data_IF_989520809731
#
_entry.id   IF_989520809731
#
_cell.length_a   1.000
_cell.length_b   1.000
_cell.length_c   1.000
_cell.angle_alpha   90.00
_cell.angle_beta   90.00
_cell.angle_gamma   90.00
#
_symmetry.space_group_name_H-M   'P 1'
#
loop_
_entity.id
_entity.type
_entity.pdbx_description
1 polymer ?
#
# COMPACT_ATOMS: atom_id res chain seq x y z
N UNK A 1 35.27 1.69 12.82
CA UNK A 1 34.73 1.89 11.83
C UNK A 1 33.65 1.44 12.37
N UNK A 2 32.23 2.03 11.51
CA UNK A 2 30.91 1.71 12.27
C UNK A 2 30.01 0.11 11.88
N UNK A 3 29.56 -0.63 12.65
CA UNK A 3 29.48 -1.45 11.97
C UNK A 3 28.41 -1.24 11.00
N UNK A 4 27.57 -2.64 10.01
CA UNK A 4 27.00 -2.64 9.14
C UNK A 4 25.13 -2.56 10.63
N UNK A 5 24.53 -2.06 10.22
CA UNK A 5 22.83 -2.30 10.87
C UNK A 5 22.86 -3.18 11.97
N UNK A 6 23.86 -1.98 13.26
CA UNK A 6 23.74 -1.74 14.63
C UNK A 6 22.17 -1.36 15.20
N UNK A 7 21.90 -1.20 16.01
CA UNK A 7 21.01 -1.19 16.99
C UNK A 7 20.29 0.36 16.43
N UNK A 8 21.38 1.26 16.19
CA UNK A 8 21.60 2.84 16.18
C UNK A 8 21.34 3.08 14.05
N UNK A 9 20.95 1.81 13.57
CA UNK A 9 21.09 1.56 12.04
C UNK A 9 20.46 3.01 11.37
N UNK A 10 20.70 3.93 10.54
CA UNK A 10 20.42 5.29 10.15
C UNK A 10 20.42 6.09 11.16
N UNK A 11 20.63 5.95 12.50
CA UNK A 11 20.31 7.13 13.65
C UNK A 11 22.10 7.85 13.79
N UNK A 12 21.70 8.79 13.29
CA UNK A 12 23.30 9.17 13.13
C UNK A 12 23.64 10.53 14.23
N UNK A 13 22.73 11.62 15.03
CA UNK A 13 22.44 12.33 15.87
C UNK A 13 22.10 11.65 17.23
N UNK A 14 22.68 12.07 18.13
CA UNK A 14 21.88 11.62 19.62
C UNK A 14 20.30 11.84 19.86
N UNK A 15 19.85 12.93 19.32
CA UNK A 15 18.36 13.23 19.33
C UNK A 15 17.69 12.32 18.73
N UNK A 16 18.00 11.87 16.97
CA UNK A 16 17.50 11.20 16.79
C UNK A 16 17.58 9.38 17.39
N UNK A 17 18.08 9.33 18.25
CA UNK A 17 18.54 7.71 18.62
C UNK A 17 17.45 8.12 19.60
N UNK A 18 17.38 9.02 20.61
CA UNK A 18 16.37 8.92 21.35
C UNK A 18 14.97 9.08 21.13
N UNK A 19 14.72 10.08 19.74
CA UNK A 19 13.75 9.96 19.32
C UNK A 19 12.82 8.35 18.86
N UNK A 20 13.93 7.72 18.60
CA UNK A 20 13.58 6.51 18.34
C UNK A 20 13.40 5.35 19.38
N UNK A 21 14.33 4.91 19.93
CA UNK A 21 14.36 4.28 21.20
C UNK A 21 13.20 4.69 22.00
N UNK A 22 13.34 6.13 22.38
CA UNK A 22 12.27 6.11 23.50
C UNK A 22 10.89 6.07 23.23
N UNK A 23 10.72 7.03 22.12
CA UNK A 23 9.22 6.94 21.22
C UNK A 23 8.75 6.36 20.05
N UNK A 24 9.43 5.73 19.15
CA UNK A 24 9.34 5.01 17.90
C UNK A 24 9.29 3.80 17.94
N UNK A 25 10.24 2.89 18.49
CA UNK A 25 10.48 1.97 18.29
C UNK A 25 9.39 0.75 19.15
N UNK A 26 8.70 1.34 19.96
CA UNK A 26 7.92 0.29 20.35
C UNK A 26 6.11 0.89 20.46
N UNK A 27 6.27 1.68 19.60
CA UNK A 27 4.74 2.29 18.85
C UNK A 27 4.15 0.72 18.05
N UNK A 28 2.40 0.61 18.43
CA UNK A 28 2.38 -0.12 17.41
C UNK A 28 2.13 -0.33 16.19
N UNK A 29 1.57 -0.87 15.16
CA UNK A 29 1.80 -0.68 13.67
C UNK A 29 -0.01 -0.86 13.57
N UNK A 30 -0.08 0.24 12.78
CA UNK A 30 -1.49 0.68 11.96
C UNK A 30 -1.38 0.41 10.17
N UNK A 31 -1.34 -0.77 10.30
CA UNK A 31 -0.68 -0.64 8.72
C UNK A 31 -2.33 -0.58 7.95
N UNK A 32 -2.51 0.54 7.10
CA UNK A 32 -4.17 0.74 6.74
C UNK A 32 -4.04 0.34 5.46
N UNK A 33 -2.86 0.28 5.00
CA UNK A 33 -3.10 -0.38 3.22
C UNK A 33 -2.05 -1.44 3.18
N UNK A 34 -2.60 -2.44 2.99
CA UNK A 34 -1.59 -3.56 2.37
C UNK A 34 -2.12 -4.98 1.48
N UNK A 35 -1.80 -5.64 1.33
CA UNK A 35 -2.25 -6.51 -0.41
C UNK A 35 -2.01 -8.25 0.40
N UNK A 36 -2.05 -8.23 1.91
CA UNK A 36 -1.56 -9.53 2.76
C UNK A 36 -3.24 -10.54 2.19
N UNK A 37 -2.61 -11.86 1.95
CA UNK A 37 -3.77 -12.93 1.69
C UNK A 37 -4.83 -12.77 2.76
N UNK A 38 -6.16 -12.63 2.89
CA UNK A 38 -7.09 -12.44 4.14
C UNK A 38 -7.29 -14.39 4.68
N UNK A 39 -7.15 -15.26 3.55
CA UNK A 39 -6.85 -16.46 3.76
C UNK A 39 -5.93 -16.71 4.82
N UNK A 40 -4.79 -16.61 4.67
CA UNK A 40 -3.52 -17.11 4.93
C UNK A 40 -3.62 -16.68 6.54
N UNK A 41 -4.25 -15.31 7.18
CA UNK A 41 -4.67 -14.77 7.93
C UNK A 41 -5.48 -15.55 8.81
N UNK A 42 -6.53 -15.96 8.41
CA UNK A 42 -7.99 -16.56 8.83
C UNK A 42 -7.22 -17.91 8.90
N UNK A 43 -6.61 -18.69 8.36
CA UNK A 43 -6.13 -20.11 8.82
C UNK A 43 -4.89 -20.07 9.31
N UNK A 44 -4.44 -19.19 9.88
CA UNK A 44 -2.85 -18.98 10.52
C UNK A 44 -1.75 -20.03 9.65
N UNK A 45 -1.56 -19.29 8.45
CA UNK A 45 -0.99 -20.03 7.57
C UNK A 45 0.84 -20.23 8.40
N UNK A 46 0.68 -21.57 8.43
CA UNK A 46 2.25 -22.30 8.70
C UNK A 46 3.12 -22.03 7.05
N UNK A 47 4.10 -21.17 7.25
CA UNK A 47 5.09 -21.24 5.78
C UNK A 47 5.80 -22.45 6.31
N UNK A 48 6.07 -23.08 4.62
CA UNK A 48 6.71 -24.40 4.67
C UNK A 48 8.41 -24.11 5.38
N UNK A 49 8.99 -23.43 4.01
CA UNK A 49 10.29 -22.77 4.42
C UNK A 49 10.16 -21.04 4.03
N UNK A 50 11.31 -20.96 4.19
CA UNK A 50 11.57 -18.92 3.83
C UNK A 50 11.43 -18.69 2.47
N UNK A 51 11.88 -19.67 1.43
CA UNK A 51 11.42 -19.32 -0.04
C UNK A 51 9.57 -18.92 0.14
N UNK A 52 8.44 -20.02 1.03
CA UNK A 52 7.63 -19.97 0.72
C UNK A 52 6.92 -18.32 1.44
N UNK A 53 7.30 -17.89 2.35
CA UNK A 53 7.52 -16.74 3.00
C UNK A 53 8.17 -15.21 2.49
N UNK A 54 9.38 -15.36 1.72
CA UNK A 54 10.16 -14.53 1.27
C UNK A 54 10.25 -14.17 -0.36
N UNK A 55 9.88 -15.32 -0.46
CA UNK A 55 10.42 -15.16 -2.49
C UNK A 55 8.98 -15.04 -2.92
N UNK A 56 8.42 -16.04 -2.77
CA UNK A 56 7.01 -16.58 -3.57
C UNK A 56 6.18 -15.60 -4.12
N UNK A 57 5.84 -14.24 -3.38
CA UNK A 57 5.17 -13.12 -3.74
C UNK A 57 5.68 -11.82 -4.15
N UNK A 58 7.43 -12.19 -3.93
CA UNK A 58 8.03 -10.30 -3.88
C UNK A 58 8.45 -9.77 -5.16
N UNK A 59 7.41 -9.19 -5.79
CA UNK A 59 8.52 -9.07 -6.84
C UNK A 59 9.43 -7.98 -6.83
N UNK A 60 9.44 -7.44 -6.17
CA UNK A 60 11.08 -6.59 -5.64
C UNK A 60 12.37 -7.28 -5.77
N UNK A 61 12.25 -8.69 -5.11
CA UNK A 61 13.12 -9.97 -5.11
C UNK A 61 13.38 -9.96 -6.57
N UNK A 62 12.05 -10.76 -6.98
CA UNK A 62 12.60 -10.90 -8.56
C UNK A 62 13.34 -9.91 -9.70
N UNK A 63 12.54 -8.63 -9.29
CA UNK A 63 13.11 -7.78 -10.53
C UNK A 63 14.51 -7.68 -9.87
N UNK A 64 14.96 -7.76 -9.05
CA UNK A 64 16.83 -7.48 -8.49
C UNK A 64 17.31 -9.25 -9.44
N UNK A 65 17.07 -10.31 -9.42
CA UNK A 65 17.28 -11.63 -9.72
C UNK A 65 17.33 -11.41 -11.59
N UNK A 66 16.22 -10.78 -12.01
CA UNK A 66 16.28 -10.42 -13.31
C UNK A 66 17.19 -9.74 -13.76
N UNK A 67 17.58 -8.48 -13.18
CA UNK A 67 18.29 -7.82 -13.05
C UNK A 67 20.04 -8.31 -13.23
N UNK A 68 20.42 -9.21 -12.13
CA UNK A 68 21.48 -10.49 -12.33
C UNK A 68 21.67 -11.19 -13.02
N UNK A 69 20.92 -11.22 -13.78
CA UNK A 69 20.43 -12.57 -15.15
C UNK A 69 20.40 -13.88 -14.73
N UNK A 70 19.58 -13.63 -13.37
CA UNK A 70 19.22 -15.04 -13.25
C UNK A 70 18.00 -15.57 -13.83
N UNK A 71 18.21 -16.64 -14.20
CA UNK A 71 16.82 -17.54 -15.32
C UNK A 71 15.31 -17.31 -14.32
N UNK A 72 14.42 -17.62 -15.39
CA UNK A 72 12.90 -17.13 -15.03
C UNK A 72 12.47 -18.34 -14.31
N UNK A 73 13.22 -19.81 -14.39
CA UNK A 73 12.77 -21.22 -13.84
C UNK A 73 13.46 -20.51 -12.41
N UNK A 74 14.16 -19.95 -12.29
CA UNK A 74 14.79 -19.65 -10.58
C UNK A 74 13.70 -18.33 -9.64
N UNK A 75 13.51 -17.74 -10.95
CA UNK A 75 12.76 -16.61 -10.01
C UNK A 75 10.28 -17.15 -9.66
N UNK A 76 10.20 -17.44 -10.96
CA UNK A 76 8.65 -17.53 -10.78
C UNK A 76 8.58 -18.83 -11.11
N UNK A 77 9.24 -19.56 -12.50
CA UNK A 77 8.88 -20.99 -12.66
C UNK A 77 8.99 -22.13 -11.99
N UNK A 78 9.55 -23.15 -12.52
CA UNK A 78 9.10 -24.61 -11.84
C UNK A 78 10.52 -24.91 -11.06
N UNK A 79 11.83 -24.26 -10.91
CA UNK A 79 12.41 -24.81 -9.86
C UNK A 79 11.96 -24.98 -8.37
N UNK A 80 13.04 -25.98 -7.68
CA UNK A 80 12.59 -25.92 -6.21
C UNK A 80 12.91 -25.00 -4.97
N UNK A 81 11.86 -24.46 -4.10
CA UNK A 81 12.10 -23.38 -3.43
C UNK A 81 13.66 -23.72 -3.14
N UNK A 82 14.27 -24.14 -2.50
CA UNK A 82 15.10 -24.30 -2.16
C UNK A 82 16.39 -23.70 -3.50
N UNK A 83 16.50 -24.48 -4.64
CA UNK A 83 17.20 -23.51 -5.77
C UNK A 83 17.22 -21.93 -5.86
N UNK A 84 15.96 -21.43 -5.75
CA UNK A 84 15.07 -19.83 -6.15
C UNK A 84 15.72 -19.56 -4.53
N UNK A 85 15.69 -19.71 -3.69
CA UNK A 85 16.52 -18.81 -2.82
C UNK A 85 18.04 -19.02 -2.64
N UNK A 86 18.72 -19.97 -3.24
CA UNK A 86 20.47 -20.31 -3.53
C UNK A 86 20.47 -19.02 -4.53
N UNK A 87 19.34 -19.00 -5.37
CA UNK A 87 19.37 -17.86 -6.91
C UNK A 87 19.43 -16.22 -5.96
N UNK A 88 18.46 -15.97 -4.91
CA UNK A 88 18.88 -15.11 -4.51
C UNK A 88 20.07 -14.82 -3.43
N UNK A 89 20.19 -15.66 -2.51
CA UNK A 89 21.46 -15.77 -1.64
C UNK A 89 22.62 -15.18 -2.17
N UNK A 90 23.00 -15.70 -3.82
CA UNK A 90 24.04 -15.22 -4.63
C UNK A 90 23.71 -13.75 -5.05
N UNK A 91 22.36 -13.09 -5.55
CA UNK A 91 22.11 -12.17 -5.79
C UNK A 91 22.49 -10.71 -4.65
N UNK A 92 21.94 -11.41 -3.61
CA UNK A 92 22.31 -10.34 -2.49
C UNK A 92 23.33 -9.61 -2.07
N UNK A 93 24.48 -9.96 -2.55
CA UNK A 93 25.66 -9.18 -2.22
C UNK A 93 25.74 -7.90 -3.77
N UNK A 94 25.10 -8.25 -4.73
CA UNK A 94 25.13 -7.42 -5.60
C UNK A 94 24.20 -6.54 -5.52
N UNK A 95 23.22 -6.31 -4.55
CA UNK A 95 22.26 -5.62 -4.24
C UNK A 95 22.73 -4.10 -3.09
N UNK A 96 24.18 -4.10 -2.80
CA UNK A 96 24.32 -2.98 -1.95
C UNK A 96 24.13 -1.39 -2.51
N UNK A 97 23.65 -0.89 -1.90
CA UNK A 97 22.46 0.52 -2.48
C UNK A 97 21.59 0.48 -3.05
N UNK A 98 21.18 -0.84 -3.44
CA UNK A 98 19.48 -0.85 -3.00
C UNK A 98 18.97 -1.14 -1.55
N UNK A 99 17.77 -0.93 -1.86
CA UNK A 99 16.49 -0.84 -0.29
C UNK A 99 17.00 -2.55 -0.19
N UNK A 100 16.87 -3.17 -1.13
CA UNK A 100 16.63 -4.65 -0.98
C UNK A 100 17.94 -5.20 0.29
N UNK A 101 18.93 -4.66 0.46
CA UNK A 101 19.93 -5.18 0.94
C UNK A 101 19.70 -4.63 2.64
N UNK A 102 18.94 -3.41 2.61
CA UNK A 102 18.50 -3.22 3.98
C UNK A 102 16.90 -3.98 4.47
N UNK A 103 16.22 -4.35 3.97
CA UNK A 103 15.25 -5.10 4.09
C UNK A 103 15.62 -6.92 4.13
N UNK A 104 16.84 -7.12 3.20
CA UNK A 104 16.84 -8.58 3.33
C UNK A 104 17.39 -8.86 5.09
N UNK A 105 18.04 -7.95 5.67
CA UNK A 105 18.68 -7.71 7.02
C UNK A 105 17.93 -7.02 8.21
N UNK A 106 16.64 -6.48 8.40
CA UNK A 106 16.05 -5.97 8.60
C UNK A 106 15.37 -7.31 8.92
N UNK A 107 14.87 -7.52 7.86
CA UNK A 107 13.76 -9.05 8.15
C UNK A 107 14.34 -9.92 8.95
N UNK A 108 15.60 -10.27 8.55
CA UNK A 108 16.23 -11.65 9.17
C UNK A 108 16.72 -11.18 10.80
N UNK A 109 17.00 -9.68 10.88
CA UNK A 109 16.52 -9.53 12.17
C UNK A 109 15.74 -9.43 12.89
N UNK A 110 14.46 -9.15 12.48
CA UNK A 110 13.04 -8.71 13.10
C UNK A 110 12.04 -10.03 12.04
N UNK A 111 11.35 -11.13 12.20
CA UNK A 111 11.28 -11.50 13.38
C UNK A 111 12.45 -13.10 13.99
N UNK A 112 13.08 -13.28 12.80
CA UNK A 112 14.04 -14.39 13.02
C UNK A 112 15.02 -14.01 14.13
N UNK A 113 15.55 -12.81 14.70
CA UNK A 113 16.45 -12.64 15.51
C UNK A 113 18.17 -12.91 14.81
N UNK A 114 18.11 -13.12 14.02
CA UNK A 114 19.47 -13.07 13.03
C UNK A 114 20.26 -11.91 13.04
N UNK A 115 21.28 -11.65 13.83
CA UNK A 115 21.82 -10.59 13.54
C UNK A 115 23.59 -10.99 13.17
N UNK A 116 24.55 -9.90 13.01
CA UNK A 116 25.45 -9.85 12.58
C UNK A 116 25.70 -10.48 11.15
N UNK A 117 25.14 -11.15 10.77
CA UNK A 117 25.40 -12.31 9.59
C UNK A 117 24.94 -11.43 8.22
N UNK A 118 25.61 -11.54 7.08
CA UNK A 118 25.24 -11.14 5.70
C UNK A 118 24.54 -12.26 5.07
N UNK A 119 23.50 -12.14 4.46
CA UNK A 119 22.87 -12.98 3.67
C UNK A 119 23.82 -13.25 2.36
N UNK A 120 24.96 -14.41 1.73
CA UNK A 120 25.98 -14.73 0.33
C UNK A 120 25.44 -16.05 0.17
N UNK A 121 26.16 -16.73 -0.78
CA UNK A 121 26.37 -17.94 -0.90
C UNK A 121 26.79 -19.28 0.30
N UNK A 122 27.63 -18.37 1.05
CA UNK A 122 28.48 -18.76 1.99
C UNK A 122 27.97 -19.03 3.38
N UNK A 123 27.09 -18.01 3.65
CA UNK A 123 26.20 -18.24 4.95
C UNK A 123 24.19 -19.03 4.30
N UNK A 124 24.15 -19.07 3.53
CA UNK A 124 22.82 -19.54 2.99
C UNK A 124 22.19 -20.55 3.45
N UNK A 125 23.25 -21.67 3.72
CA UNK A 125 22.62 -23.01 4.25
C UNK A 125 22.12 -22.35 5.84
N UNK A 126 23.04 -22.04 6.79
CA UNK A 126 23.03 -21.89 8.18
C UNK A 126 21.37 -20.74 8.16
N UNK A 127 21.51 -19.64 7.36
CA UNK A 127 20.20 -19.11 7.54
C UNK A 127 18.93 -19.62 7.06
N UNK A 128 19.14 -20.74 5.72
CA UNK A 128 18.06 -21.66 5.46
C UNK A 128 17.54 -22.54 6.60
N UNK A 129 18.53 -22.94 7.27
CA UNK A 129 17.98 -23.91 8.39
C UNK A 129 17.82 -23.12 9.41
N UNK A 130 18.27 -22.29 9.78
CA UNK A 130 17.74 -21.20 11.24
C UNK A 130 16.35 -20.93 10.88
N UNK A 131 16.38 -19.89 10.00
CA UNK A 131 14.70 -19.30 9.66
C UNK A 131 13.87 -20.65 9.58
N UNK A 132 13.88 -21.86 8.87
CA UNK A 132 12.97 -23.02 8.99
C UNK A 132 12.63 -23.19 10.44
N UNK A 133 13.77 -23.80 11.15
CA UNK A 133 13.03 -24.19 12.59
C UNK A 133 12.25 -23.37 12.93
N UNK A 134 12.76 -22.03 12.93
CA UNK A 134 11.74 -20.89 14.10
C UNK A 134 10.37 -20.42 12.73
N UNK A 135 10.11 -20.63 11.60
CA UNK A 135 8.81 -20.96 10.89
C UNK A 135 8.05 -22.31 10.92
N UNK A 136 8.65 -23.17 11.88
CA UNK A 136 8.12 -24.58 12.22
C UNK A 136 7.33 -24.16 13.40
N UNK A 137 7.59 -22.76 14.16
CA UNK A 137 7.34 -22.82 15.36
C UNK A 137 6.10 -21.56 15.91
N UNK A 138 4.95 -22.05 16.73
CA UNK A 138 3.43 -21.30 16.46
C UNK A 138 3.18 -19.55 16.69
N UNK A 139 4.44 -19.38 16.83
CA UNK A 139 5.12 -18.00 17.15
C UNK A 139 5.76 -17.05 15.46
N UNK A 140 5.95 -17.85 14.28
CA UNK A 140 6.12 -17.65 13.27
C UNK A 140 5.19 -17.99 12.29
N UNK A 141 3.92 -18.33 12.48
CA UNK A 141 2.83 -18.64 12.00
C UNK A 141 2.26 -16.95 11.14
N UNK A 142 1.60 -16.76 10.59
CA UNK A 142 0.82 -15.60 9.64
C UNK A 142 0.49 -14.51 10.79
N UNK A 143 -0.17 -15.22 11.93
CA UNK A 143 -0.72 -14.21 12.76
C UNK A 143 0.30 -14.34 14.02
N UNK A 144 1.18 -15.20 14.33
CA UNK A 144 2.20 -15.37 15.59
C UNK A 144 2.95 -14.12 15.18
N UNK A 145 3.62 -13.95 13.72
CA UNK A 145 4.52 -12.34 13.01
C UNK A 145 4.09 -11.60 13.05
N UNK A 146 2.59 -11.17 12.84
CA UNK A 146 1.79 -10.10 13.30
C UNK A 146 1.84 -9.64 14.74
N UNK A 147 1.59 -10.51 15.53
CA UNK A 147 1.97 -10.18 16.95
C UNK A 147 3.24 -9.65 17.66
N UNK A 148 3.72 -10.71 17.09
CA UNK A 148 6.00 -9.84 17.16
C UNK A 148 6.49 -8.64 16.85
N UNK A 149 5.29 -8.57 15.58
CA UNK A 149 5.76 -7.36 14.97
C UNK A 149 4.94 -6.04 15.89
N UNK A 150 3.87 -6.28 16.81
CA UNK A 150 3.12 -5.01 17.13
C UNK A 150 2.06 -4.71 16.46
N UNK A 151 1.69 -5.53 15.96
CA UNK A 151 0.33 -4.93 14.66
C UNK A 151 -0.86 -5.21 15.31
N UNK A 152 -1.56 -3.85 15.00
CA UNK A 152 -2.76 -3.48 15.97
C UNK A 152 -3.91 -3.83 14.46
N UNK A 153 -3.75 -3.07 13.77
CA UNK A 153 -4.95 -3.13 12.08
C UNK A 153 -3.85 -3.44 11.10
N UNK A 154 -4.44 -3.88 10.43
CA UNK A 154 -4.24 -3.96 8.71
C UNK A 154 -5.49 -3.43 8.13
N UNK A 155 -5.37 -2.90 6.94
CA UNK A 155 -6.42 -2.61 6.08
C UNK A 155 -5.95 -3.49 4.69
N UNK A 156 -6.79 -4.58 4.60
CA UNK A 156 -6.16 -5.06 2.89
C UNK A 156 -6.95 -5.11 2.00
N UNK A 157 -6.85 -5.08 0.69
CA UNK A 157 -7.25 -4.52 -0.15
C UNK A 157 -8.25 -5.58 -0.93
N UNK A 158 -9.04 -5.00 -1.21
CA UNK A 158 -10.41 -6.47 -1.68
C UNK A 158 -11.42 -5.43 -2.79
N UNK A 159 -11.93 -6.61 -3.73
CA UNK A 159 -12.42 -6.07 -5.06
C UNK A 159 -14.23 -6.08 -4.64
N UNK A 160 -14.91 -5.44 -4.88
CA UNK A 160 -16.33 -5.31 -4.76
C UNK A 160 -16.88 -6.60 -4.97
N UNK A 161 -16.49 -7.19 -5.87
CA UNK A 161 -17.15 -8.87 -5.64
C UNK A 161 -16.81 -9.83 -4.90
N UNK A 162 -15.70 -9.38 -3.76
CA UNK A 162 -15.39 -10.48 -2.94
C UNK A 162 -16.13 -10.97 -1.90
N UNK A 163 -16.27 -12.13 -1.56
CA UNK A 163 -16.96 -12.85 -0.34
C UNK A 163 -16.90 -12.08 1.12
N UNK A 164 -15.60 -11.67 1.45
CA UNK A 164 -15.33 -11.37 2.42
C UNK A 164 -15.71 -12.61 3.43
N UNK A 165 -15.84 -13.67 3.00
CA UNK A 165 -15.45 -14.63 4.31
C UNK A 165 -14.45 -14.77 5.12
N UNK A 166 -13.32 -14.73 4.48
CA UNK A 166 -12.05 -15.01 5.95
C UNK A 166 -12.19 -13.50 6.56
N UNK A 167 -12.52 -12.49 6.27
CA UNK A 167 -12.69 -11.50 7.00
C UNK A 167 -13.56 -11.87 8.55
N UNK A 168 -14.34 -12.25 7.45
CA UNK A 168 -16.07 -12.58 8.73
C UNK A 168 -15.50 -14.01 9.70
N UNK A 169 -14.68 -14.83 9.25
CA UNK A 169 -13.96 -15.75 10.06
C UNK A 169 -13.25 -15.06 11.20
N UNK A 170 -12.06 -14.38 10.67
CA UNK A 170 -11.42 -13.68 11.98
C UNK A 170 -12.14 -12.72 12.85
N UNK A 171 -13.06 -12.00 12.20
CA UNK A 171 -13.89 -11.44 12.87
C UNK A 171 -14.32 -12.08 14.23
N UNK A 172 -15.07 -13.42 13.81
CA UNK A 172 -15.60 -14.05 14.77
C UNK A 172 -14.82 -14.82 16.17
N UNK A 173 -13.28 -15.07 15.62
CA UNK A 173 -12.13 -15.42 16.50
C UNK A 173 -11.71 -14.87 17.72
N UNK A 174 -12.21 -14.97 18.88
CA UNK A 174 -12.07 -13.92 19.90
C UNK A 174 -10.94 -14.18 20.54
N UNK A 175 -10.26 -15.32 19.92
CA UNK A 175 -8.19 -15.67 19.79
C UNK A 175 -7.24 -14.15 19.47
N UNK A 176 -7.90 -13.97 18.15
CA UNK A 176 -7.20 -13.03 17.99
C UNK A 176 -7.66 -11.56 18.08
N UNK A 177 -6.79 -10.41 18.62
CA UNK A 177 -6.93 -9.63 18.64
C UNK A 177 -6.65 -8.06 17.36
N UNK A 178 -5.57 -8.71 16.81
CA UNK A 178 -5.85 -8.11 15.49
C UNK A 178 -6.70 -7.60 14.55
N UNK A 179 -7.32 -6.04 14.29
CA UNK A 179 -8.01 -6.06 13.35
C UNK A 179 -7.81 -6.54 11.56
N UNK A 180 -8.62 -7.02 11.35
CA UNK A 180 -8.35 -7.24 9.91
C UNK A 180 -9.23 -6.71 8.85
N UNK A 181 -8.93 -5.90 8.35
CA UNK A 181 -10.78 -4.74 7.50
C UNK A 181 -10.38 -5.07 6.39
N UNK A 182 -11.15 -5.18 5.28
CA UNK A 182 -11.38 -4.76 4.00
C UNK A 182 -11.22 -3.59 3.65
N UNK A 183 -10.19 -2.91 2.72
CA UNK A 183 -10.67 -1.64 2.02
C UNK A 183 -11.30 -2.34 0.52
N UNK A 184 -12.31 -1.02 0.23
CA UNK A 184 -12.71 -1.27 -1.49
C UNK A 184 -12.01 -0.74 -2.48
N UNK A 185 -11.40 -1.47 -3.40
CA UNK A 185 -10.87 -1.66 -4.20
C UNK A 185 -11.51 -1.61 -5.81
N UNK A 186 -12.27 -0.73 -6.25
CA UNK A 186 -13.16 -0.97 -7.72
C UNK A 186 -12.54 -0.60 -9.06
N UNK A 187 -11.23 -0.99 -8.81
CA UNK A 187 -10.21 -0.38 -10.43
C UNK A 187 -11.21 -1.26 -11.67
N UNK A 188 -11.55 -2.03 -11.63
CA UNK A 188 -12.16 -3.16 -12.52
C UNK A 188 -13.42 -2.53 -12.94
N UNK A 189 -14.25 -1.81 -12.00
CA UNK A 189 -15.70 -1.05 -12.51
C UNK A 189 -15.38 -0.09 -12.43
N UNK A 190 -14.71 1.09 -12.78
CA UNK A 190 -14.15 1.86 -13.56
C UNK A 190 -13.34 2.02 -14.47
N UNK A 191 -12.80 1.37 -14.79
CA UNK A 191 -11.98 0.67 -16.30
C UNK A 191 -12.58 0.47 -17.57
N UNK A 192 -13.55 0.89 -17.58
CA UNK A 192 -14.14 0.63 -18.96
C UNK A 192 -13.38 0.09 -20.36
N UNK A 193 -12.49 0.06 -20.22
CA UNK A 193 -11.91 0.28 -21.39
C UNK A 193 -10.84 -1.00 -21.65
N UNK A 194 -11.12 -1.68 -20.44
CA UNK A 194 -9.96 -3.06 -19.95
C UNK A 194 -10.96 -3.97 -20.86
N UNK A 195 -10.04 -4.79 -21.36
CA UNK A 195 -10.88 -6.29 -22.05
C UNK A 195 -11.70 -6.92 -20.95
N UNK A 196 -11.63 -7.25 -19.84
CA UNK A 196 -12.16 -7.73 -18.51
C UNK A 196 -13.40 -7.45 -18.20
N UNK A 197 -13.68 -5.59 -18.86
CA UNK A 197 -14.74 -5.47 -18.37
C UNK A 197 -16.09 -5.85 -18.14
N UNK A 198 -16.46 -6.18 -18.99
CA UNK A 198 -17.69 -7.20 -19.36
C UNK A 198 -17.97 -8.40 -18.61
N UNK A 199 -16.90 -9.23 -18.62
CA UNK A 199 -17.08 -10.13 -17.72
C UNK A 199 -17.24 -9.94 -15.80
N UNK A 200 -16.64 -8.49 -15.89
CA UNK A 200 -16.40 -7.87 -14.78
C UNK A 200 -17.64 -7.52 -14.15
N UNK A 201 -18.48 -6.74 -15.44
CA UNK A 201 -20.06 -6.02 -15.03
C UNK A 201 -21.24 -7.57 -14.80
N UNK A 202 -21.14 -8.65 -15.55
CA UNK A 202 -21.74 -9.82 -14.78
C UNK A 202 -21.83 -10.02 -13.96
N UNK A 203 -20.46 -10.07 -13.30
CA UNK A 203 -20.33 -11.12 -12.15
C UNK A 203 -20.40 -9.24 -10.79
N UNK A 204 -20.19 -8.71 -11.30
CA UNK A 204 -20.69 -7.90 -10.47
C UNK A 204 -22.15 -7.69 -9.87
N UNK A 205 -22.83 -7.80 -11.24
CA UNK A 205 -24.52 -8.03 -11.69
C UNK A 205 -24.51 -9.27 -10.45
N UNK A 206 -24.32 -10.36 -10.99
CA UNK A 206 -24.35 -11.32 -10.09
C UNK A 206 -24.57 -11.56 -8.72
N UNK A 207 -23.34 -10.88 -8.12
CA UNK A 207 -23.34 -10.86 -6.51
C UNK A 207 -23.83 -9.55 -5.94
N UNK A 208 -24.63 -8.59 -6.55
CA UNK A 208 -25.08 -7.70 -6.43
C UNK A 208 -26.97 -7.86 -6.14
N UNK A 209 -27.54 -8.90 -6.75
CA UNK A 209 -28.26 -9.64 -7.66
C UNK A 209 -29.42 -7.80 -8.39
N UNK A 210 -28.62 -7.33 -9.37
CA UNK A 210 -28.62 -6.59 -10.32
C UNK A 210 -28.39 -6.63 -11.71
N UNK A 211 -29.35 -6.15 -12.81
CA UNK A 211 -29.40 -6.02 -14.12
C UNK A 211 -28.90 -4.93 -14.44
N UNK A 212 -27.53 -5.14 -14.66
CA UNK A 212 -26.42 -3.80 -15.03
C UNK A 212 -27.03 -3.63 -16.64
N UNK A 213 -27.66 -2.45 -16.95
CA UNK A 213 -27.76 -2.21 -18.16
C UNK A 213 -27.73 -0.29 -18.91
N UNK A 214 -28.02 0.29 -17.34
CA UNK A 214 -27.70 1.71 -17.19
C UNK A 214 -26.79 1.98 -16.27
N UNK A 215 -25.64 3.05 -16.13
CA UNK A 215 -25.54 4.00 -15.43
C UNK A 215 -26.29 3.97 -13.79
N UNK A 216 -27.25 4.40 -13.88
CA UNK A 216 -28.30 3.88 -12.65
C UNK A 216 -28.20 2.66 -11.83
N UNK A 217 -28.25 1.78 -12.98
CA UNK A 217 -28.24 0.21 -12.10
C UNK A 217 -26.67 0.10 -11.59
N UNK A 218 -25.91 0.52 -12.76
CA UNK A 218 -24.08 0.10 -11.86
C UNK A 218 -23.84 0.78 -10.26
N UNK A 219 -24.76 2.47 -10.40
CA UNK A 219 -24.51 2.35 -9.13
C UNK A 219 -25.64 1.84 -8.14
N UNK A 220 -26.38 1.42 -8.71
CA UNK A 220 -27.40 0.50 -7.46
C UNK A 220 -26.39 -0.71 -6.88
N UNK A 221 -25.88 -1.67 -7.74
CA UNK A 221 -24.93 -2.42 -7.80
C UNK A 221 -23.66 -2.00 -6.53
N UNK A 222 -22.88 -1.16 -7.10
CA UNK A 222 -22.08 -0.81 -6.56
C UNK A 222 -22.65 -0.14 -4.50
N UNK A 223 -23.58 0.39 -4.96
CA UNK A 223 -24.23 1.09 -3.03
C UNK A 223 -24.44 -0.29 -2.44
N UNK A 224 -24.85 -1.50 -3.22
CA UNK A 224 -25.31 -2.69 -2.65
C UNK A 224 -23.92 -3.42 -1.84
N UNK A 225 -22.84 -3.31 -2.68
CA UNK A 225 -21.43 -4.13 -2.42
C UNK A 225 -20.59 -2.95 -1.50
N UNK A 226 -21.05 -1.73 -1.31
CA UNK A 226 -20.61 -1.10 -0.50
C UNK A 226 -21.40 -0.83 0.94
N UNK A 227 -22.17 -0.83 0.97
CA UNK A 227 -23.03 -1.79 2.21
C UNK A 227 -22.75 -3.43 2.87
N UNK A 228 -22.50 -4.37 1.49
CA UNK A 228 -21.59 -5.32 2.30
C UNK A 228 -20.12 -5.00 2.86
N UNK A 229 -19.37 -4.30 2.30
CA UNK A 229 -18.64 -3.88 2.91
C UNK A 229 -18.29 -2.98 3.99
N UNK A 230 -19.35 -2.56 4.16
CA UNK A 230 -19.33 -1.94 5.61
C UNK A 230 -19.88 -2.72 6.65
N UNK A 231 -20.93 -4.09 6.09
CA UNK A 231 -21.32 -4.89 7.50
C UNK A 231 -20.27 -5.58 8.05
N UNK A 232 -19.06 -5.63 6.98
CA UNK A 232 -17.61 -6.08 7.39
C UNK A 232 -16.42 -5.08 7.79
N UNK A 233 -17.04 -4.30 8.18
CA UNK A 233 -16.03 -2.32 8.74
C UNK A 233 -15.08 -2.06 7.61
N UNK A 234 -15.43 -2.10 6.65
CA UNK A 234 -14.87 -1.39 5.67
C UNK A 234 -15.16 0.19 6.43
N UNK A 235 -13.42 0.83 6.23
CA UNK A 235 -14.04 2.09 6.04
C UNK A 235 -13.04 3.01 5.22
N UNK A 236 -12.10 2.24 4.42
CA UNK A 236 -10.87 2.79 3.67
C UNK A 236 -11.54 2.20 2.13
N UNK A 237 -11.59 3.61 0.98
CA UNK A 237 -11.32 2.79 -0.10
C UNK A 237 -9.90 3.12 -1.03
N UNK A 238 -9.44 2.31 -2.18
CA UNK A 238 -8.51 2.31 -2.73
C UNK A 238 -8.54 2.45 -4.45
N UNK A 239 -8.00 3.39 -5.16
CA UNK A 239 -8.10 3.48 -7.03
C UNK A 239 -6.46 3.50 -7.08
N UNK A 240 -6.59 2.49 -8.44
CA UNK A 240 -4.99 2.97 -9.16
C UNK A 240 -5.67 3.97 -10.40
N UNK A 241 -4.98 5.01 -10.13
CA UNK A 241 -5.25 5.98 -11.43
C UNK A 241 -3.86 5.55 -12.72
N UNK A 242 -3.77 4.70 -13.37
CA UNK A 242 -2.49 4.79 -13.88
C UNK A 242 -2.30 5.76 -14.68
N UNK A 243 -3.56 6.90 -15.09
CA UNK A 243 -3.51 7.67 -15.77
C UNK A 243 -4.86 8.88 -15.18
N UNK A 244 -4.50 9.85 -14.74
CA UNK A 244 -6.08 10.81 -14.21
C UNK A 244 -6.25 11.38 -15.41
N UNK A 245 -8.11 10.96 -15.37
CA UNK A 245 -8.38 11.80 -16.36
C UNK A 245 -9.75 12.48 -15.86
N UNK A 246 -10.38 13.31 -16.84
CA UNK A 246 -11.72 14.12 -16.07
C UNK A 246 -12.56 14.56 -18.00
N UNK A 247 -13.77 14.28 -17.88
CA UNK A 247 -14.64 14.30 -18.65
C UNK A 247 -16.05 14.36 -17.95
N UNK A 248 -16.59 15.86 -18.27
CA UNK A 248 -18.10 15.06 -17.88
C UNK A 248 -19.33 14.59 -18.69
N UNK A 249 -20.24 14.11 -18.46
CA UNK A 249 -21.07 13.89 -19.45
C UNK A 249 -22.38 13.84 -18.88
N UNK A 250 -23.85 13.79 -19.12
CA UNK A 250 -24.84 13.69 -18.77
C UNK A 250 -25.67 12.24 -18.12
N UNK A 251 -26.18 11.44 -18.22
CA UNK A 251 -26.92 10.18 -17.74
C UNK A 251 -26.96 9.70 -19.21
N UNK A 252 -27.74 10.14 -20.37
CA UNK A 252 -28.12 9.63 -21.30
C UNK A 252 -26.86 9.09 -22.01
N UNK A 253 -25.88 10.28 -22.03
CA UNK A 253 -24.50 9.61 -22.32
C UNK A 253 -23.93 8.65 -21.38
N UNK A 254 -23.86 8.62 -20.57
CA UNK A 254 -23.29 7.53 -19.79
C UNK A 254 -24.11 6.05 -19.76
N UNK A 255 -24.93 6.19 -20.02
CA UNK A 255 -25.90 4.84 -20.56
C UNK A 255 -25.76 4.55 -21.76
N UNK A 256 -25.25 5.56 -22.77
CA UNK A 256 -25.12 5.17 -23.86
C UNK A 256 -23.49 4.46 -24.23
N UNK A 257 -23.19 5.29 -23.70
CA UNK A 257 -21.30 4.94 -23.69
C UNK A 257 -21.55 2.96 -22.83
N UNK A 258 -21.89 2.97 -21.77
CA UNK A 258 -22.19 1.82 -21.03
C UNK A 258 -22.55 0.64 -21.85
N UNK A 259 -23.68 1.10 -22.63
CA UNK A 259 -24.22 0.10 -23.61
C UNK A 259 -23.82 -0.58 -24.72
N UNK A 260 -22.52 0.82 -25.34
CA UNK A 260 -21.83 0.11 -26.29
C UNK A 260 -20.87 -0.29 -26.26
N UNK A 261 -20.23 -0.59 -24.82
CA UNK A 261 -19.05 -1.06 -24.13
C UNK A 261 -19.67 -2.32 -23.96
N UNK A 262 -20.75 -3.07 -23.22
CA UNK A 262 -21.75 -4.72 -23.32
C UNK A 262 -21.64 -4.85 -24.57
N UNK A 263 -22.03 -3.89 -25.40
CA UNK A 263 -22.08 -4.70 -26.80
C UNK A 263 -20.71 -5.09 -27.69
N UNK A 264 -19.96 -5.00 -26.59
CA UNK A 264 -17.95 -5.42 -27.24
C UNK A 264 -17.65 -3.82 -28.65
N UNK A 265 -18.06 -2.52 -28.28
CA UNK A 265 -17.44 -1.28 -29.10
C UNK A 265 -16.35 -1.32 -28.43
N UNK A 266 -15.39 -0.65 -29.42
CA UNK A 266 -14.19 0.32 -28.42
C UNK A 266 -14.88 1.32 -27.86
N UNK A 267 -14.44 2.09 -27.37
CA UNK A 267 -14.87 3.46 -26.68
C UNK A 267 -13.33 4.30 -27.31
N UNK A 268 -13.96 5.66 -27.01
CA UNK A 268 -12.93 6.63 -27.29
C UNK A 268 -12.33 7.38 -25.89
N UNK A 269 -10.96 7.54 -26.08
CA UNK A 269 -10.52 7.69 -24.95
C UNK A 269 -10.79 9.20 -23.74
N UNK A 270 -12.09 9.69 -24.46
CA UNK A 270 -13.10 10.88 -23.95
C UNK A 270 -14.34 9.77 -23.22
N UNK A 271 -14.84 9.13 -24.19
CA UNK A 271 -16.09 8.36 -23.50
C UNK A 271 -15.46 7.45 -22.34
N UNK A 272 -14.59 7.05 -22.22
CA UNK A 272 -13.69 6.45 -20.87
C UNK A 272 -13.53 7.36 -20.03
N UNK A 273 -12.82 8.83 -20.58
CA UNK A 273 -13.03 10.03 -19.46
C UNK A 273 -14.00 10.50 -18.68
N UNK A 274 -15.27 10.28 -19.72
CA UNK A 274 -16.45 10.48 -19.14
C UNK A 274 -17.03 9.74 -18.17
N UNK A 275 -17.08 8.49 -18.39
CA UNK A 275 -17.84 7.04 -17.57
C UNK A 275 -16.43 6.98 -16.44
N UNK A 276 -15.12 7.56 -16.51
CA UNK A 276 -14.19 7.23 -14.96
C UNK A 276 -14.66 8.00 -14.07
N UNK A 277 -14.70 9.66 -14.63
CA UNK A 277 -15.11 10.57 -13.95
C UNK A 277 -16.38 10.14 -12.98
N UNK A 278 -17.52 10.00 -13.36
CA UNK A 278 -18.78 9.76 -13.47
C UNK A 278 -18.86 9.08 -11.62
N UNK A 279 -17.83 7.68 -12.40
CA UNK A 279 -18.18 6.58 -11.18
C UNK A 279 -17.32 7.06 -9.85
N UNK A 280 -16.06 7.65 -10.35
CA UNK A 280 -15.09 7.94 -9.39
C UNK A 280 -16.17 9.25 -8.66
N UNK A 281 -16.70 10.31 -9.11
CA UNK A 281 -17.46 11.33 -8.64
C UNK A 281 -18.77 10.52 -7.46
N UNK A 282 -19.45 9.88 -8.42
CA UNK A 282 -20.07 9.19 -7.79
C UNK A 282 -19.57 8.34 -6.57
N UNK A 283 -18.74 7.54 -6.29
CA UNK A 283 -17.65 6.96 -5.23
C UNK A 283 -17.32 7.75 -4.66
N UNK A 284 -17.00 8.35 -4.43
CA UNK A 284 -16.22 10.09 -3.79
C UNK A 284 -17.45 10.45 -2.76
N UNK A 285 -18.64 10.69 -3.25
CA UNK A 285 -19.86 11.05 -2.72
C UNK A 285 -20.44 10.15 -1.29
N UNK A 286 -20.48 8.67 -2.29
CA UNK A 286 -20.58 7.65 -1.42
C UNK A 286 -19.79 7.83 -0.24
N UNK A 287 -18.68 7.60 -0.32
CA UNK A 287 -17.31 7.76 0.78
C UNK A 287 -17.27 8.84 1.82
N UNK A 288 -17.79 9.51 1.34
CA UNK A 288 -18.14 11.07 2.43
C UNK A 288 -19.16 10.92 3.00
N UNK A 289 -20.73 10.53 2.70
CA UNK A 289 -21.64 10.05 3.67
C UNK A 289 -21.50 9.03 4.37
N UNK A 290 -20.20 7.92 4.31
CA UNK A 290 -20.06 6.89 4.78
C UNK A 290 -18.53 7.11 5.99
N UNK A 291 -18.36 8.14 6.02
CA UNK A 291 -17.01 8.98 6.44
C UNK A 291 -15.84 8.25 6.25
N UNK A 292 -15.70 7.30 4.62
CA UNK A 292 -14.71 6.78 4.44
C UNK A 292 -13.64 7.07 4.23
N UNK A 293 -12.34 6.89 3.88
CA UNK A 293 -11.36 7.54 3.16
C UNK A 293 -11.12 7.03 2.18
N UNK A 294 -10.50 7.98 0.75
CA UNK A 294 -10.14 7.48 -0.37
C UNK A 294 -9.19 7.77 -0.54
N UNK A 295 -8.38 6.32 -0.95
CA UNK A 295 -7.12 6.83 -1.41
C UNK A 295 -6.78 6.69 -2.97
N UNK A 296 -5.81 7.22 -3.88
CA UNK A 296 -5.46 7.39 -4.94
C UNK A 296 -4.08 6.97 -5.18
N UNK A 297 -3.76 6.14 -5.75
CA UNK A 297 -2.36 5.86 -5.99
C UNK A 297 -2.08 5.83 -8.10
N UNK A 298 -1.19 7.12 -8.19
CA UNK A 298 -1.35 7.44 -9.19
C UNK A 298 -0.54 7.31 -9.93
N UNK A 299 -0.41 6.92 -11.12
CA UNK A 299 0.80 6.98 -12.41
C UNK A 299 1.64 5.88 -12.52
N UNK A 300 0.41 4.24 -12.38
CA UNK A 300 2.14 3.07 -12.55
C UNK A 300 1.24 2.97 -14.25
N UNK A 301 2.51 2.68 -14.55
CA UNK A 301 2.56 1.98 -16.28
C UNK A 301 3.31 0.60 -16.37
N UNK A 302 2.00 -0.21 -16.48
CA UNK A 302 1.51 -1.13 -16.59
C UNK A 302 1.58 -2.47 -17.39
N UNK A 303 2.43 -3.61 -17.41
CA UNK A 303 3.03 -4.56 -17.92
C UNK A 303 3.44 -4.14 -19.58
N UNK A 304 4.52 -3.67 -18.99
CA UNK A 304 5.47 -2.83 -19.98
C UNK A 304 6.00 -4.07 -20.67
N UNK A 305 6.65 -5.59 -20.42
CA UNK A 305 7.03 -6.53 -21.00
C UNK A 305 5.85 -7.76 -21.72
N UNK A 306 5.73 -6.76 -22.87
CA UNK A 306 4.26 -7.57 -23.27
C UNK A 306 4.37 -9.74 -23.89
N UNK A 307 6.09 -9.31 -23.76
CA UNK A 307 6.84 -11.36 -24.24
C UNK A 307 5.89 -11.87 -22.55
N UNK A 308 6.28 -11.46 -21.57
CA UNK A 308 6.75 -11.79 -20.31
C UNK A 308 5.22 -11.79 -19.71
N UNK A 309 4.36 -10.65 -19.73
CA UNK A 309 3.00 -10.62 -19.60
C UNK A 309 2.12 -11.81 -20.28
N UNK A 310 2.32 -12.18 -21.61
CA UNK A 310 1.49 -13.44 -22.03
C UNK A 310 1.63 -15.19 -21.42
N UNK A 311 3.10 -14.75 -20.61
CA UNK A 311 3.24 -15.88 -20.31
C UNK A 311 3.28 -16.17 -18.52
N UNK A 312 3.47 -15.06 -17.97
CA UNK A 312 2.99 -14.86 -16.59
C UNK A 312 2.07 -14.38 -15.87
N UNK A 313 1.10 -13.28 -16.82
CA UNK A 313 0.06 -12.29 -16.31
C UNK A 313 1.12 -11.03 -15.65
N UNK A 314 -0.02 -10.68 -15.44
CA UNK A 314 -0.05 -9.06 -14.42
C UNK A 314 0.53 -9.33 -12.84
N UNK A 315 1.33 -8.05 -12.40
CA UNK A 315 1.81 -7.95 -11.02
C UNK A 315 3.11 -9.06 -10.96
N UNK A 316 3.26 -9.37 -11.78
CA UNK A 316 5.18 -10.08 -11.60
C UNK A 316 6.37 -9.30 -12.01
N UNK A 317 6.59 -8.01 -11.54
CA UNK A 317 7.50 -7.17 -11.44
C UNK A 317 8.19 -6.60 -12.69
N UNK A 318 7.39 -6.44 -13.88
CA UNK A 318 7.28 -5.74 -15.17
C UNK A 318 6.40 -4.39 -15.13
N UNK A 319 6.26 -3.78 -14.12
CA UNK A 319 5.46 -2.38 -14.52
C UNK A 319 6.70 -1.41 -13.83
N UNK A 320 6.18 0.15 -14.03
CA UNK A 320 7.19 1.06 -13.74
C UNK A 320 6.44 2.16 -13.58
N UNK A 321 7.19 3.31 -13.59
CA UNK A 321 6.93 4.87 -13.16
C UNK A 321 6.53 5.31 -14.67
N UNK A 322 5.08 5.89 -14.19
CA UNK A 322 4.45 6.44 -15.61
C UNK A 322 4.63 8.26 -15.24
N UNK A 323 4.79 8.83 -16.37
CA UNK A 323 4.84 10.34 -16.63
C UNK A 323 3.84 11.63 -17.39
N UNK A 324 2.70 10.40 -17.60
CA UNK A 324 1.78 11.82 -17.70
C UNK A 324 1.38 12.44 -16.82
N UNK A 325 1.18 13.94 -17.41
CA UNK A 325 1.00 15.11 -16.53
C UNK A 325 -0.38 14.99 -15.64
N UNK A 326 -0.23 15.19 -14.56
CA UNK A 326 -1.75 15.02 -13.26
C UNK A 326 -2.07 16.48 -12.80
N UNK A 327 -1.95 17.35 -12.87
CA UNK A 327 -2.19 18.12 -11.57
C UNK A 327 -4.11 18.96 -12.13
N UNK A 328 -3.95 19.26 -13.38
CA UNK A 328 -5.25 19.89 -14.14
C UNK A 328 -6.47 18.76 -14.11
N UNK A 329 -6.32 17.59 -14.46
CA UNK A 329 -7.27 16.54 -14.54
C UNK A 329 -7.83 16.01 -12.90
N UNK A 330 -6.24 15.87 -12.32
CA UNK A 330 -6.49 15.41 -10.49
C UNK A 330 -7.46 17.11 -9.86
N UNK A 331 -7.51 18.27 -10.12
CA UNK A 331 -7.96 19.28 -9.62
C UNK A 331 -9.40 19.00 -9.86
N UNK A 332 -9.53 19.02 -11.21
CA UNK A 332 -11.02 18.97 -11.94
C UNK A 332 -11.85 17.81 -11.44
N UNK A 333 -11.24 16.80 -11.16
CA UNK A 333 -12.23 15.59 -10.59
C UNK A 333 -11.87 16.19 -8.88
N UNK A 334 -11.24 16.73 -8.50
CA UNK A 334 -11.45 16.40 -6.73
C UNK A 334 -12.12 17.64 -6.66
N UNK A 335 -12.01 19.10 -7.43
CA UNK A 335 -13.52 19.80 -7.41
C UNK A 335 -14.21 19.71 -7.78
N UNK A 336 -14.66 18.55 -8.70
CA UNK A 336 -16.18 18.14 -8.75
C UNK A 336 -16.73 17.18 -7.31
N UNK A 337 -15.85 16.31 -6.71
CA UNK A 337 -16.02 15.71 -5.87
C UNK A 337 -16.52 16.50 -4.91
N UNK A 338 -16.14 18.31 -4.38
CA UNK A 338 -16.09 19.06 -3.67
C UNK A 338 -17.46 20.06 -3.62
N UNK A 339 -18.26 20.20 -5.15
CA UNK A 339 -19.14 21.08 -5.35
C UNK A 339 -20.28 21.14 -4.56
N UNK A 340 -20.66 19.96 -3.97
CA UNK A 340 -21.38 19.63 -2.67
C UNK A 340 -21.07 19.17 -1.56
N UNK A 341 -19.56 19.99 -1.16
CA UNK A 341 -19.32 19.44 -0.06
C UNK A 341 -18.67 17.75 0.04
N UNK A 342 -19.14 17.32 -0.50
CA UNK A 342 -18.87 15.71 -0.80
C UNK A 342 -18.02 14.94 -1.06
N UNK A 343 -16.68 15.98 -0.95
CA UNK A 343 -15.20 15.72 -1.00
C UNK A 343 -14.78 14.72 0.47
N UNK A 344 -14.26 13.20 0.33
CA UNK A 344 -14.06 12.54 1.69
C UNK A 344 -12.57 12.93 2.20
N UNK A 345 -12.88 12.38 3.41
CA UNK A 345 -11.41 12.28 3.47
C UNK A 345 -10.37 11.64 2.26
N UNK A 346 -9.22 12.07 2.11
CA UNK A 346 -8.13 11.75 0.94
C UNK A 346 -7.19 11.91 1.30
N UNK A 347 -6.35 10.38 0.59
CA UNK A 347 -4.71 10.85 0.40
C UNK A 347 -4.80 10.33 -1.00
N UNK A 348 -3.33 10.71 -1.59
CA UNK A 348 -2.91 11.19 -2.78
C UNK A 348 -1.29 10.36 -2.61
N UNK A 349 -1.18 9.90 -3.26
CA UNK A 349 0.09 8.90 -3.74
C UNK A 349 0.38 8.88 -5.69
N UNK A 350 1.74 9.37 -5.51
CA UNK A 350 2.32 9.51 -6.73
C UNK A 350 3.25 8.51 -6.57
N UNK A 351 3.09 7.93 -7.98
CA UNK A 351 4.22 6.46 -8.25
C UNK A 351 5.89 7.64 -8.84
N UNK A 352 5.60 8.53 -9.45
CA UNK A 352 6.32 9.54 -10.09
C UNK A 352 6.55 10.66 -8.90
N UNK A 353 8.14 10.66 -8.88
CA UNK A 353 8.37 11.57 -7.68
C UNK A 353 8.85 12.59 -8.10
N UNK A 354 8.61 13.17 -9.42
CA UNK A 354 8.47 14.49 -9.61
C UNK A 354 7.08 15.21 -9.13
N UNK A 355 6.03 14.66 -9.38
CA UNK A 355 4.75 15.01 -8.81
C UNK A 355 4.64 15.20 -7.22
N UNK A 356 5.81 15.15 -6.69
CA UNK A 356 5.61 15.21 -5.08
C UNK A 356 5.42 16.88 -4.87
N UNK A 357 5.66 17.43 -5.29
CA UNK A 357 5.22 18.92 -5.25
C UNK A 357 4.04 19.31 -5.50
N UNK A 358 3.76 18.67 -6.66
CA UNK A 358 2.23 18.69 -7.33
C UNK A 358 0.98 18.27 -6.41
N UNK A 359 1.51 17.12 -5.62
CA UNK A 359 0.61 16.66 -4.61
C UNK A 359 0.80 17.33 -3.58
N UNK A 360 1.62 17.50 -3.11
CA UNK A 360 1.83 18.65 -1.49
C UNK A 360 0.87 20.08 -1.51
N UNK A 361 1.14 20.51 -2.90
CA UNK A 361 0.69 21.47 -3.17
C UNK A 361 -1.21 21.40 -3.77
N UNK A 362 -1.65 20.48 -4.26
CA UNK A 362 -2.97 19.83 -4.39
C UNK A 362 -3.84 19.72 -3.32
N UNK A 363 -3.21 19.05 -2.21
CA UNK A 363 -3.59 18.85 -0.71
C UNK A 363 -3.85 20.24 0.04
N UNK A 364 -3.33 21.42 -0.29
CA UNK A 364 -3.43 22.36 0.28
C UNK A 364 -5.55 22.93 -0.31
N UNK A 365 -5.99 22.66 -1.52
CA UNK A 365 -6.63 23.51 -2.13
C UNK A 365 -8.01 22.91 -1.53
N UNK A 366 -7.91 21.53 -1.22
CA UNK A 366 -9.09 20.93 -0.97
C UNK A 366 -9.40 20.41 1.14
N UNK A 367 -8.46 20.89 1.72
CA UNK A 367 -8.74 20.94 3.25
C UNK A 367 -9.88 21.42 3.82
N UNK A 368 -10.56 20.81 5.07
CA UNK A 368 -11.70 20.80 5.74
C UNK A 368 -11.85 21.40 6.92
N UNK A 369 -13.06 21.69 7.04
CA UNK A 369 -13.27 22.18 8.67
C UNK A 369 -13.37 21.24 9.56
N UNK A 370 -13.09 21.01 10.96
CA UNK A 370 -13.21 20.35 11.56
C UNK A 370 -12.08 19.36 11.76
N UNK A 371 -11.82 19.23 10.94
CA UNK A 371 -10.53 17.62 10.46
C UNK A 371 -9.25 18.09 10.06
N UNK A 372 -8.25 17.97 10.93
CA UNK A 372 -6.97 18.37 10.94
C UNK A 372 -6.30 17.37 9.96
N UNK A 373 -6.00 17.80 8.58
CA UNK A 373 -5.46 17.04 7.74
C UNK A 373 -6.12 16.18 6.82
N UNK A 374 -7.58 16.33 6.43
CA UNK A 374 -8.66 16.01 5.62
C UNK A 374 -7.87 15.42 4.65
N UNK A 375 -7.18 16.57 3.99
CA UNK A 375 -5.93 15.93 2.54
C UNK A 375 -5.00 15.85 2.87
N UNK A 376 -4.33 13.76 2.47
CA UNK A 376 -2.74 13.79 3.25
C UNK A 376 -2.75 13.84 2.00
N UNK A 377 -0.74 13.63 1.78
CA UNK A 377 -0.31 13.28 1.04
C UNK A 377 0.47 12.26 1.34
N UNK A 378 0.48 11.06 0.81
CA UNK A 378 0.74 9.48 1.17
C UNK A 378 2.41 9.38 1.11
N UNK A 379 2.85 8.50 2.25
CA UNK A 379 4.00 8.01 2.02
C UNK A 379 4.61 7.74 0.79
N UNK A 380 6.24 7.65 0.68
CA UNK A 380 6.92 7.34 -0.68
C UNK A 380 6.13 5.60 -1.04
N UNK A 381 5.58 5.75 -2.32
CA UNK A 381 4.70 4.83 -3.10
C UNK A 381 5.71 3.64 -3.81
N UNK A 382 5.85 2.55 -3.32
CA UNK A 382 6.44 1.80 -4.09
C UNK A 382 7.67 1.83 -4.59
N UNK A 383 8.24 2.11 -5.76
CA UNK A 383 9.72 2.26 -6.13
C UNK A 383 10.20 3.20 -5.01
N UNK A 384 9.41 4.53 -4.58
CA UNK A 384 9.41 5.82 -3.33
C UNK A 384 9.51 5.06 -1.97
N UNK A 385 9.23 4.03 -1.65
CA UNK A 385 9.30 3.06 -0.23
C UNK A 385 10.93 2.66 -0.18
N UNK A 386 11.59 3.81 -0.11
CA UNK A 386 12.69 3.59 0.11
C UNK A 386 13.40 4.52 0.32
N UNK A 387 14.70 4.86 1.19
CA UNK A 387 15.68 6.18 2.36
C UNK A 387 15.50 7.78 1.23
N UNK A 388 15.94 7.64 0.45
CA UNK A 388 15.72 8.70 -1.00
C UNK A 388 14.23 9.10 -1.29
N UNK A 389 13.52 8.02 -1.39
CA UNK A 389 12.09 8.48 -1.67
C UNK A 389 11.25 9.67 -0.61
N UNK A 390 11.42 8.52 0.53
CA UNK A 390 10.73 8.86 1.68
C UNK A 390 11.34 10.13 2.48
N UNK A 391 12.69 9.95 2.35
CA UNK A 391 13.28 11.96 2.32
C UNK A 391 12.72 12.94 1.76
N UNK A 392 12.11 12.92 0.48
CA UNK A 392 11.58 13.58 -0.47
C UNK A 392 10.79 13.71 -0.42
N UNK A 393 9.97 12.72 0.15
CA UNK A 393 8.26 13.04 0.38
C UNK A 393 8.11 13.39 1.21
N UNK A 394 8.39 13.07 2.62
CA UNK A 394 8.26 13.77 4.04
C UNK A 394 8.96 15.44 3.92
N UNK A 395 10.50 15.87 2.99
CA UNK A 395 10.56 16.89 3.00
C UNK A 395 9.48 18.06 2.24
N UNK A 396 8.76 17.07 0.69
CA UNK A 396 7.89 18.27 0.73
C UNK A 396 6.40 18.07 1.30
N UNK A 397 5.94 17.37 2.28
CA UNK A 397 4.81 16.84 2.86
C UNK A 397 5.65 18.05 3.95
N UNK A 398 6.35 18.58 4.74
CA UNK A 398 7.21 19.31 5.47
C UNK A 398 6.42 20.69 5.22
N UNK A 399 7.32 20.86 4.12
CA UNK A 399 7.59 22.17 3.69
C UNK A 399 6.13 23.10 3.07
N UNK A 400 5.55 22.05 2.53
CA UNK A 400 4.11 22.74 1.57
C UNK A 400 2.57 21.95 2.16
N UNK A 401 2.52 21.38 3.65
CA UNK A 401 1.58 21.13 4.29
C UNK A 401 2.11 20.86 5.62
N UNK A 402 1.26 19.88 6.90
CA UNK A 402 1.78 20.05 7.72
C UNK A 402 2.46 18.22 8.61
N UNK A 403 3.42 17.89 8.52
CA UNK A 403 4.34 16.99 8.83
C UNK A 403 3.71 16.25 9.96
N UNK A 404 3.39 17.06 11.39
CA UNK A 404 3.00 16.80 12.41
C UNK A 404 1.44 15.87 11.98
N UNK A 405 0.62 16.01 11.54
CA UNK A 405 -0.66 15.34 10.79
C UNK A 405 -0.76 14.44 9.67
N UNK A 406 0.49 14.48 9.28
CA UNK A 406 0.73 12.74 8.46
C UNK A 406 0.47 11.74 9.03
N UNK A 407 -0.67 10.94 8.59
CA UNK A 407 -0.73 10.02 9.17
C UNK A 407 -0.05 8.47 8.42
N UNK A 408 0.91 9.16 7.93
CA UNK A 408 2.76 7.79 8.29
C UNK A 408 2.40 6.56 7.12
N UNK A 409 3.34 5.62 7.84
CA UNK A 409 3.36 4.33 6.82
C UNK A 409 2.55 3.63 7.15
N UNK A 410 2.55 3.16 5.89
CA UNK A 410 2.09 1.70 5.37
C UNK A 410 3.21 0.97 4.17
N UNK A 411 2.49 -0.61 4.57
CA UNK A 411 3.07 -1.44 4.05
C UNK A 411 2.82 -1.60 2.28
N UNK A 412 2.04 -2.03 1.99
CA UNK A 412 1.47 -1.79 0.66
C UNK A 412 2.26 -3.47 0.22
N UNK A 413 1.98 -4.30 1.40
CA UNK A 413 2.76 -5.32 0.80
C UNK A 413 2.18 -6.88 1.00
N UNK A 414 2.46 -7.82 0.06
CA UNK A 414 1.53 -8.82 0.35
C UNK A 414 2.78 -9.97 1.01
N UNK A 415 3.69 -9.64 1.84
CA UNK A 415 4.52 -9.95 2.65
C UNK A 415 4.38 -9.91 4.32
N UNK A 416 4.15 -11.44 4.90
CA UNK A 416 4.08 -11.08 6.09
C UNK A 416 5.34 -10.70 6.74
N UNK A 417 6.73 -10.64 6.55
CA UNK A 417 7.86 -10.02 6.82
C UNK A 417 8.12 -8.39 6.41
N UNK A 418 6.78 -7.76 5.42
CA UNK A 418 7.33 -6.70 5.23
C UNK A 418 6.90 -5.66 6.35
N UNK A 419 6.66 -5.89 7.72
CA UNK A 419 6.78 -4.90 9.01
C UNK A 419 7.95 -3.93 9.49
N UNK A 420 8.94 -5.01 9.00
CA UNK A 420 10.56 -4.20 9.17
C UNK A 420 10.52 -2.81 7.64
N UNK A 421 9.32 -2.25 7.47
CA UNK A 421 9.03 -1.18 6.11
C UNK A 421 8.64 -0.11 7.53
N UNK A 422 7.84 -0.88 8.58
CA UNK A 422 7.75 0.78 9.30
C UNK A 422 8.80 0.92 10.51
N UNK A 423 9.46 -0.13 10.57
CA UNK A 423 10.70 0.08 11.17
C UNK A 423 11.64 1.43 10.88
N UNK A 424 11.88 0.72 9.22
CA UNK A 424 12.86 1.14 8.40
C UNK A 424 12.23 3.09 8.01
N UNK A 425 11.19 3.18 7.93
CA UNK A 425 10.90 4.16 7.94
C UNK A 425 10.39 5.34 9.13
N UNK A 426 10.63 4.46 10.42
CA UNK A 426 10.38 5.22 11.80
C UNK A 426 12.05 5.85 12.23
N UNK A 427 12.97 5.04 11.37
CA UNK A 427 14.20 5.89 11.35
C UNK A 427 14.77 6.80 10.67
N UNK A 428 14.18 6.89 9.49
CA UNK A 428 14.52 7.56 8.39
C UNK A 428 13.72 9.14 9.31
N UNK A 429 12.31 9.07 9.54
CA UNK A 429 11.57 9.66 10.45
C UNK A 429 12.39 10.27 11.61
N UNK A 430 12.90 9.52 12.39
CA UNK A 430 13.51 10.36 13.59
C UNK A 430 15.17 10.95 12.91
N UNK A 431 15.44 10.32 12.06
CA UNK A 431 17.18 10.60 11.68
C UNK A 431 16.83 12.20 11.03
N UNK A 432 15.56 12.86 10.23
CA UNK A 432 15.46 13.75 9.73
C UNK A 432 14.94 14.86 10.47
N UNK A 433 14.09 14.31 11.64
CA UNK A 433 14.08 15.23 12.92
C UNK A 433 15.08 15.68 13.71
N UNK A 434 15.94 14.57 13.98
CA UNK A 434 16.96 14.90 14.78
C UNK A 434 18.48 15.66 14.42
N UNK A 435 18.50 15.41 12.85
CA UNK A 435 19.25 16.36 12.00
C UNK A 435 18.66 18.13 12.08
N UNK A 436 17.31 18.03 11.82
CA UNK A 436 16.40 19.29 11.98
C UNK A 436 17.60 20.12 13.27
N UNK A 437 17.22 19.53 14.58
CA UNK A 437 17.57 20.01 16.16
C UNK A 437 18.87 20.04 15.83
N UNK A 438 19.68 18.83 15.54
CA UNK A 438 21.04 19.64 15.33
C UNK A 438 21.67 20.52 14.50
N UNK A 439 20.90 20.79 12.90
CA UNK A 439 21.42 21.98 12.58
C UNK A 439 20.78 23.32 13.31
N UNK A 440 19.94 23.42 14.30
CA UNK A 440 19.28 24.67 14.95
C UNK A 440 17.85 24.96 14.02
N UNK A 441 17.11 23.95 12.95
CA UNK A 441 16.46 24.57 12.32
C UNK A 441 15.11 23.65 13.21
N UNK A 442 15.30 23.25 13.96
CA UNK A 442 13.71 22.65 14.84
C UNK A 442 14.39 22.83 16.40
N UNK A 443 13.49 23.46 17.22
CA UNK A 443 14.11 23.18 18.82
C UNK A 443 14.04 21.87 19.29
N UNK A 444 15.32 21.52 20.29
CA UNK A 444 15.33 20.55 20.96
C UNK A 444 14.62 19.98 22.40
N UNK A 445 13.15 20.24 21.57
CA UNK A 445 11.82 19.97 22.75
C UNK A 445 11.90 18.60 22.32
N UNK A 446 12.37 17.47 23.51
CA UNK A 446 12.09 16.19 23.12
C UNK A 446 10.78 15.67 23.24
N UNK A 447 9.98 16.58 24.25
CA UNK A 447 8.37 16.20 24.44
C UNK A 447 7.35 16.72 23.61
N UNK A 448 7.87 17.74 22.51
CA UNK A 448 7.03 17.82 21.71
C UNK A 448 7.60 17.28 20.18
N UNK A 449 8.42 16.71 20.14
CA UNK A 449 9.16 16.00 18.83
C UNK A 449 8.77 14.26 18.99
N UNK A 450 9.23 14.00 20.30
CA UNK A 450 8.93 12.51 20.75
C UNK A 450 7.17 12.18 20.52
N UNK A 451 6.28 13.47 20.71
CA UNK A 451 5.01 13.44 20.70
C UNK A 451 4.38 13.30 19.27
N UNK A 452 4.93 14.51 18.27
CA UNK A 452 4.89 14.31 16.91
C UNK A 452 5.55 13.13 16.43
N UNK A 453 6.18 12.59 17.01
CA UNK A 453 6.88 10.70 16.33
C UNK A 453 5.83 9.64 16.89
N UNK A 454 4.92 9.94 18.17
CA UNK A 454 4.17 8.91 18.74
C UNK A 454 2.91 9.15 17.26
N UNK A 455 2.35 10.04 17.33
CA UNK A 455 1.45 10.61 16.44
C UNK A 455 1.55 10.09 14.95
N UNK A 456 2.95 10.40 13.84
CA UNK A 456 2.99 9.88 12.82
C UNK A 456 3.44 8.36 12.73
N UNK A 457 3.97 7.91 13.67
CA UNK A 457 4.04 6.19 14.08
C UNK A 457 2.83 5.43 14.42
N UNK A 458 1.49 6.00 14.51
CA UNK A 458 0.19 5.46 15.00
C UNK A 458 -1.08 6.07 15.31
N UNK A 459 -0.76 7.44 16.32
CA UNK A 459 -2.18 8.07 16.58
C UNK A 459 -2.90 8.84 15.24
N UNK A 460 -2.07 8.90 14.73
CA UNK A 460 -2.66 10.10 13.20
C UNK A 460 -3.32 9.19 12.62
N UNK A 461 -3.04 7.85 12.08
CA UNK A 461 -3.48 6.52 11.51
C UNK A 461 -4.43 6.13 12.15
N UNK A 462 -4.80 6.30 13.54
CA UNK A 462 -5.77 5.26 14.29
C UNK A 462 -6.95 6.72 14.11
N UNK A 463 -7.03 7.89 14.28
CA UNK A 463 -7.95 8.98 14.51
C UNK A 463 -8.33 9.13 13.47
N UNK A 464 -7.28 9.38 12.59
CA UNK A 464 -7.61 9.63 10.51
C UNK A 464 -8.77 8.69 10.14
N UNK A 465 -8.53 7.66 10.61
CA UNK A 465 -9.31 6.22 10.07
C UNK A 465 -10.77 6.24 11.16
N UNK A 466 -10.30 6.84 12.44
CA UNK A 466 -11.54 6.38 13.22
C UNK A 466 -12.03 5.48 13.35
N UNK A 467 -10.71 4.08 13.32
CA UNK A 467 -11.14 2.82 13.32
C UNK A 467 -10.71 2.23 15.12
N UNK A 468 -12.25 1.91 15.94
CA UNK A 468 -11.46 1.37 17.24
C UNK A 468 -10.95 0.39 17.36
N UNK A 469 -9.96 0.10 18.04
CA UNK A 469 -8.70 -0.91 18.40
C UNK A 469 -9.21 -1.27 19.86
N UNK A 470 -9.68 -2.94 20.01
CA UNK A 470 -10.04 -3.42 21.21
C UNK A 470 -8.67 -3.57 22.33
#
# INVERSE_FOLDING_TARGET
>A
MTPFMTEDFLLDTEFARRLYHDYAKDQPIFDYHCHLPPQQIAEDYRFKNLYDIWLKGDHYKWRAMRTNGVAERLCTGDASDREKFDAWAATVPHTIGNPLYHWTHLELRRPFGITGKLLSPSTADEIWNECNELLAQDNFSARGIMQQMNVKMVGTTDDPIDSLEHHAEIAKDGSFTIKVLPSWRPDKAFNIEQATFNDYMAKLGEVSDTDIRRFADLQTALTKRLDHFAAYGCKVSDHALDVVMFAEANEAELDSILARRLAGETLSEHEVAQFKTAVLVFLGAEYARRGWVQQYHIGALRNNNLRQFKLLGPDVGFDSINDRPMAEELSKLLSKQNEENLLPKTILYCLNPRDNEVLGTMIGNFQGEGMPGKMQFGSGWWFNDQKDGMERQMTQLAQLGLLSRFVGMLTDSRSFLSYTRHEYFRRILCQMIGRWVEAGEAPADINLLGEMVKNICFNNARDYFAIELN
#
